data_IF_884420845459
#
_entry.id   IF_884420845459
#
_cell.length_a   1.000
_cell.length_b   1.000
_cell.length_c   1.000
_cell.angle_alpha   90.00
_cell.angle_beta   90.00
_cell.angle_gamma   90.00
#
_symmetry.space_group_name_H-M   'P 1'
#
loop_
_entity.id
_entity.type
_entity.pdbx_description
1 polymer ?
#
# COMPACT_ATOMS: atom_id res chain seq x y z
N UNK A 1 -19.00 -14.30 -25.45
CA UNK A 1 -18.02 -13.70 -25.66
C UNK A 1 -17.49 -13.31 -24.52
N UNK A 2 -16.49 -13.48 -23.77
CA UNK A 2 -15.89 -12.53 -22.25
C UNK A 2 -15.82 -11.50 -22.86
N UNK A 3 -16.05 -10.54 -22.10
CA UNK A 3 -15.94 -9.14 -21.69
C UNK A 3 -14.61 -8.72 -21.36
N UNK A 4 -13.43 -7.94 -22.35
CA UNK A 4 -12.51 -7.61 -22.09
C UNK A 4 -12.45 -6.78 -21.35
N UNK A 5 -12.18 -7.07 -19.42
CA UNK A 5 -11.97 -6.24 -18.73
C UNK A 5 -10.93 -5.02 -18.64
N UNK A 6 -11.31 -3.99 -19.21
CA UNK A 6 -10.50 -2.73 -19.60
C UNK A 6 -9.12 -2.53 -18.18
N UNK A 7 -9.36 -2.86 -17.19
CA UNK A 7 -8.61 -2.50 -16.00
C UNK A 7 -9.12 -3.64 -15.28
N UNK A 8 -8.42 -4.28 -14.27
CA UNK A 8 -8.18 -4.99 -13.51
C UNK A 8 -8.12 -4.15 -11.79
N UNK A 9 -8.99 -4.66 -11.35
CA UNK A 9 -8.28 -3.80 -9.78
C UNK A 9 -7.51 -4.87 -9.37
N UNK A 10 -6.44 -4.00 -8.62
CA UNK A 10 -5.15 -5.13 -7.62
C UNK A 10 -4.53 -4.09 -6.46
N UNK A 11 -4.28 -5.04 -5.93
CA UNK A 11 -3.86 -4.43 -4.46
C UNK A 11 -2.14 -4.34 -4.72
N UNK A 12 -1.52 -3.65 -4.53
CA UNK A 12 -0.01 -3.58 -4.17
C UNK A 12 0.61 -3.44 -2.96
N UNK A 13 1.30 -3.90 -2.77
CA UNK A 13 1.94 -4.39 -1.46
C UNK A 13 3.39 -4.36 -1.62
N UNK A 14 4.26 -3.88 -0.62
CA UNK A 14 5.82 -3.74 -0.47
C UNK A 14 5.92 -4.04 1.20
N UNK A 15 6.97 -4.90 1.69
CA UNK A 15 8.16 -5.17 2.31
C UNK A 15 9.33 -4.35 2.11
N UNK A 16 9.69 -3.13 2.56
CA UNK A 16 10.66 -2.45 2.24
C UNK A 16 11.41 -1.90 3.28
N UNK A 17 12.62 -1.82 3.25
CA UNK A 17 13.15 -0.53 4.66
C UNK A 17 13.09 0.56 4.07
N UNK A 18 12.85 0.86 5.29
CA UNK A 18 12.58 2.62 5.40
C UNK A 18 13.90 3.24 5.06
N UNK A 19 13.58 3.22 3.80
CA UNK A 19 14.72 4.34 3.00
C UNK A 19 14.40 5.09 1.85
N UNK A 20 15.41 5.89 1.30
CA UNK A 20 15.04 6.51 -0.22
C UNK A 20 14.53 5.82 -1.35
N UNK A 21 14.87 4.66 -1.49
CA UNK A 21 14.14 3.67 -2.51
C UNK A 21 12.56 3.67 -2.10
N UNK A 22 12.21 2.99 -1.08
CA UNK A 22 10.65 3.22 -0.62
C UNK A 22 10.19 4.39 -1.11
N UNK A 23 10.37 5.69 -0.78
CA UNK A 23 9.86 6.62 -0.93
C UNK A 23 9.35 7.17 -2.59
N UNK A 24 11.03 7.08 -3.37
CA UNK A 24 10.78 6.72 -4.87
C UNK A 24 9.36 5.49 -5.03
N UNK A 25 9.52 4.55 -4.87
CA UNK A 25 8.45 3.51 -5.12
C UNK A 25 7.31 4.33 -5.16
N UNK A 26 6.74 4.75 -3.81
CA UNK A 26 5.59 5.04 -2.85
C UNK A 26 5.48 6.45 -3.79
N UNK A 27 6.15 7.40 -4.40
CA UNK A 27 6.07 8.28 -5.22
C UNK A 27 5.36 7.99 -6.50
N UNK A 28 5.70 7.03 -7.10
CA UNK A 28 5.98 6.42 -8.52
C UNK A 28 4.69 5.29 -8.58
N UNK A 29 4.23 4.74 -7.59
CA UNK A 29 3.25 4.12 -7.28
C UNK A 29 1.76 5.42 -7.29
N UNK A 30 1.67 6.38 -6.72
CA UNK A 30 0.97 7.35 -7.16
C UNK A 30 1.00 8.03 -8.06
N UNK A 31 2.18 8.38 -9.18
CA UNK A 31 2.03 8.70 -10.38
C UNK A 31 1.68 7.64 -11.23
N UNK A 32 1.04 6.86 -11.23
CA UNK A 32 0.54 5.43 -12.13
C UNK A 32 -1.09 5.58 -11.18
N UNK A 33 -1.78 6.43 -10.54
CA UNK A 33 -2.76 6.48 -10.38
C UNK A 33 -3.41 5.69 -9.18
N UNK A 34 -2.14 4.75 -8.32
CA UNK A 34 -2.85 3.87 -7.15
C UNK A 34 -3.11 5.10 -6.09
N UNK A 35 -4.29 4.62 -5.41
CA UNK A 35 -4.72 5.11 -4.15
C UNK A 35 -3.50 4.49 -2.76
N UNK A 36 -2.77 5.14 -2.21
CA UNK A 36 -2.18 4.75 -0.90
C UNK A 36 -3.08 4.41 0.32
N UNK A 37 -3.00 2.91 0.41
CA UNK A 37 -4.28 2.12 1.27
C UNK A 37 -3.70 2.47 3.10
N UNK A 38 -2.67 1.84 2.98
CA UNK A 38 -1.56 2.31 3.86
C UNK A 38 -0.65 2.22 3.62
N UNK A 39 0.98 2.66 4.89
CA UNK A 39 1.65 3.33 4.94
C UNK A 39 2.96 2.13 3.70
N UNK A 40 2.70 0.97 3.64
CA UNK A 40 3.34 0.37 2.40
C UNK A 40 2.13 -1.05 1.46
N UNK A 41 0.75 -0.48 1.51
CA UNK A 41 -0.18 -1.01 0.58
C UNK A 41 -0.73 0.13 -0.25
N UNK A 42 -0.36 0.05 -1.79
CA UNK A 42 -1.60 0.30 -3.02
C UNK A 42 -2.90 -0.13 -2.98
N UNK A 43 -3.92 0.55 -3.79
CA UNK A 43 -5.19 -0.53 -4.22
C UNK A 43 -5.21 1.19 -5.52
N UNK A 44 -5.68 0.31 -6.26
CA UNK A 44 -6.77 0.76 -7.43
C UNK A 44 -6.70 0.12 -9.10
N UNK A 45 -7.13 0.50 -9.86
CA UNK A 45 -7.59 -0.39 -11.09
C UNK A 45 -6.33 0.40 -12.19
N UNK A 46 -5.90 -0.98 -13.07
CA UNK A 46 -4.44 -1.14 -13.82
C UNK A 46 -5.59 -1.76 -15.10
N UNK A 47 -5.32 -0.88 -16.14
CA UNK A 47 -4.65 -1.85 -17.26
C UNK A 47 -3.62 -2.87 -17.38
N UNK A 48 -3.25 -3.69 -18.39
CA UNK A 48 -2.23 -4.36 -18.48
C UNK A 48 -0.94 -3.80 -18.77
N UNK A 49 -1.01 -2.55 -19.59
CA UNK A 49 0.35 -2.01 -19.57
C UNK A 49 0.39 -1.74 -18.24
N UNK A 50 -0.11 -1.16 -17.23
CA UNK A 50 0.12 -0.11 -16.32
C UNK A 50 0.22 -1.19 -15.32
N UNK A 51 0.16 -2.45 -15.31
CA UNK A 51 0.00 -3.95 -14.32
C UNK A 51 1.86 -3.72 -14.58
N UNK A 52 1.86 -3.83 -15.63
CA UNK A 52 3.46 -4.65 -15.94
C UNK A 52 4.10 -3.73 -16.02
N UNK A 53 3.94 -2.07 -15.77
CA UNK A 53 5.02 -1.26 -15.20
C UNK A 53 4.79 -1.35 -13.90
N UNK A 54 3.68 -1.61 -13.18
CA UNK A 54 4.34 -1.64 -11.70
C UNK A 54 5.36 -2.97 -11.38
N UNK A 55 5.02 -3.96 -12.33
CA UNK A 55 6.06 -4.91 -12.00
C UNK A 55 7.57 -4.50 -11.99
N UNK A 56 7.81 -3.78 -13.23
CA UNK A 56 9.52 -2.79 -13.27
C UNK A 56 9.22 -2.41 -12.48
N UNK A 57 8.57 -1.45 -11.96
CA UNK A 57 8.98 -0.34 -10.93
C UNK A 57 9.26 -1.45 -9.29
N UNK A 58 8.47 -2.13 -9.09
CA UNK A 58 8.46 -3.06 -8.18
C UNK A 58 10.25 -3.85 -8.21
N UNK A 59 10.28 -4.30 -9.76
CA UNK A 59 11.71 -4.94 -9.55
C UNK A 59 12.90 -3.78 -9.59
N UNK A 60 12.98 -2.50 -10.15
CA UNK A 60 13.61 -1.35 -10.12
C UNK A 60 14.34 -1.01 -8.71
N UNK A 61 13.18 -1.15 -7.65
CA UNK A 61 13.31 -0.46 -5.93
C UNK A 61 13.05 -1.29 -4.88
N UNK A 62 12.75 -2.54 -5.67
CA UNK A 62 12.98 -3.25 -4.13
C UNK A 62 14.63 -4.23 -4.21
N UNK A 63 14.95 -3.95 -3.18
CA UNK A 63 16.44 -5.13 -2.87
C UNK A 63 16.29 -6.32 -2.85
N UNK A 64 17.30 -7.45 -2.86
CA UNK A 64 17.22 -8.98 -2.50
C UNK A 64 16.65 -9.46 -1.99
N UNK A 65 16.69 -8.21 -0.39
CA UNK A 65 16.07 -9.07 0.91
C UNK A 65 14.48 -8.33 1.07
N UNK A 66 14.12 -7.58 0.12
CA UNK A 66 12.42 -7.04 -0.02
C UNK A 66 11.51 -8.32 -0.84
N UNK A 67 10.12 -7.41 0.20
CA UNK A 67 9.60 -8.34 -0.76
C UNK A 67 8.06 -7.58 -1.23
N UNK A 68 7.75 -7.71 -2.64
CA UNK A 68 6.55 -6.95 -3.00
C UNK A 68 5.65 -7.79 -3.85
N UNK A 69 4.32 -7.81 -3.56
CA UNK A 69 3.39 -8.12 -4.40
C UNK A 69 2.60 -6.90 -5.13
N UNK A 70 1.74 -7.46 -6.60
CA UNK A 70 0.75 -7.13 -7.16
C UNK A 70 -0.06 -8.48 -6.97
N UNK A 71 -1.52 -8.35 -7.11
CA UNK A 71 -2.37 -9.34 -6.74
C UNK A 71 -3.89 -8.58 -7.62
N UNK A 72 -4.75 -9.44 -8.71
CA UNK A 72 -5.88 -8.86 -8.89
C UNK A 72 -6.87 -9.75 -7.39
N UNK A 73 -8.22 -8.46 -7.31
CA UNK A 73 -8.51 -8.23 -6.02
C UNK A 73 -9.87 -7.87 -6.73
N UNK A 74 -11.06 -8.33 -5.38
CA UNK A 74 -11.63 -7.13 -5.56
C UNK A 74 -12.45 -6.56 -4.20
N UNK A 75 -11.95 -5.23 -4.06
CA UNK A 75 -11.86 -4.93 -2.42
C UNK A 75 -12.71 -3.11 -2.54
N UNK A 76 -12.93 -3.17 -3.84
CA UNK A 76 -13.46 -2.30 -3.78
C UNK A 76 -14.82 -1.77 -2.61
N UNK A 77 -15.74 -2.54 -2.66
CA UNK A 77 -16.40 -2.34 -1.35
C UNK A 77 -15.74 -2.48 -0.06
N UNK A 78 -15.08 -3.34 0.25
CA UNK A 78 -14.40 -3.30 1.40
C UNK A 78 -13.09 -1.91 2.32
N UNK A 79 -13.40 -1.23 1.20
CA UNK A 79 -12.09 -0.14 1.06
C UNK A 79 -13.09 1.15 1.34
N UNK A 80 -14.17 1.20 0.80
CA UNK A 80 -15.34 2.20 0.94
C UNK A 80 -15.91 1.76 2.27
N UNK A 81 -16.16 1.14 2.59
CA UNK A 81 -16.31 0.70 3.94
C UNK A 81 -15.45 1.30 4.90
N UNK A 82 -14.26 1.44 5.14
CA UNK A 82 -12.93 1.84 5.55
C UNK A 82 -12.61 0.71 6.84
N UNK A 83 -12.78 -0.49 5.82
CA UNK A 83 -13.24 -2.17 6.97
C UNK A 83 -11.43 -1.94 7.38
N UNK A 84 -10.62 -1.33 8.24
CA UNK A 84 -9.62 -1.48 8.76
C UNK A 84 -9.89 -1.15 10.13
N UNK A 85 -8.49 -1.71 10.90
CA UNK A 85 -8.26 -1.75 12.27
C UNK A 85 -6.63 -1.49 12.63
N UNK A 86 -6.80 -0.68 13.49
CA UNK A 86 -5.58 -0.08 14.03
C UNK A 86 -6.14 0.88 15.37
N UNK A 87 -4.68 1.49 15.80
CA UNK A 87 -4.62 1.79 17.10
C UNK A 87 -5.41 3.28 16.78
N UNK A 88 -6.08 3.56 17.92
CA UNK A 88 -6.86 5.23 18.05
C UNK A 88 -5.57 6.06 18.79
N UNK A 89 -6.10 7.50 18.23
CA UNK A 89 -4.87 8.42 19.88
C UNK A 89 -5.15 7.72 21.01
N UNK A 90 -6.16 7.22 21.26
CA UNK A 90 -6.73 7.30 22.67
C UNK A 90 -6.22 6.04 23.05
N UNK A 91 -5.60 5.15 22.46
CA UNK A 91 -4.81 3.79 22.89
C UNK A 91 -3.44 4.03 23.46
N UNK A 92 -3.13 5.42 23.62
CA UNK A 92 -2.14 6.14 23.89
C UNK A 92 -1.77 7.16 24.72
N UNK A 93 -2.46 6.81 26.22
CA UNK A 93 -2.64 7.59 27.02
C UNK A 93 -1.55 8.06 27.41
N UNK A 94 -1.12 9.58 27.35
CA UNK A 94 -0.45 10.48 27.97
C UNK A 94 -0.18 9.45 28.81
N UNK A 95 1.48 9.26 29.48
CA UNK A 95 1.87 9.14 30.96
C UNK A 95 1.12 10.15 31.87
N UNK A 96 0.57 9.43 33.18
CA UNK A 96 0.07 10.75 33.94
C UNK A 96 1.58 11.11 34.67
N UNK A 97 1.43 12.89 34.61
CA UNK A 97 2.58 13.54 35.30
C UNK A 97 2.94 13.06 36.71
N UNK A 98 2.56 11.87 37.17
CA UNK A 98 2.64 11.72 38.86
C UNK A 98 3.78 10.20 39.25
N UNK A 99 4.92 11.36 39.27
CA UNK A 99 6.04 9.96 39.34
C UNK A 99 5.82 10.17 41.04
N UNK A 100 5.07 9.33 41.79
CA UNK A 100 5.44 8.86 43.23
C UNK A 100 6.56 8.57 43.65
N UNK A 101 7.36 9.77 44.13
CA UNK A 101 9.06 9.64 44.50
C UNK A 101 8.92 8.75 46.18
N UNK A 102 8.60 7.52 46.31
CA UNK A 102 8.72 7.23 47.60
C UNK A 102 9.90 7.65 48.74
#
# INVERSE_FOLDING_TARGET
MAQVKLYNEVLVSYDIADTKQRTKLFTKLKDISLTSIQKSVFWGHLNSAEEASVKRLLKSYCAKTDKAFITRVKLSEQIQQNNSVGYEKQDFPKHSTSYHVL
#
